data_IF_893297266550
#
_entry.id   IF_893297266550
#
_cell.length_a   1.000
_cell.length_b   1.000
_cell.length_c   1.000
_cell.angle_alpha   90.00
_cell.angle_beta   90.00
_cell.angle_gamma   90.00
#
_symmetry.space_group_name_H-M   'P 1'
#
loop_
_entity.id
_entity.type
_entity.pdbx_description
1 polymer ?
#
# COMPACT_ATOMS: atom_id res chain seq x y z
N UNK A 1 7.49 -8.22 21.57
CA UNK A 1 7.16 -9.46 20.25
C UNK A 1 6.85 -7.87 19.23
N UNK A 2 5.97 -7.76 19.06
CA UNK A 2 5.57 -6.64 17.65
C UNK A 2 6.43 -5.62 17.70
N UNK A 3 7.13 -4.93 18.83
CA UNK A 3 8.15 -3.83 18.54
C UNK A 3 9.40 -4.67 18.19
N UNK A 4 10.02 -5.58 18.31
CA UNK A 4 10.83 -6.37 17.81
C UNK A 4 10.77 -6.92 16.72
N UNK A 5 9.60 -7.02 16.40
CA UNK A 5 9.33 -7.46 14.54
C UNK A 5 9.36 -6.23 14.02
N UNK A 6 8.67 -5.28 14.27
CA UNK A 6 8.92 -4.06 13.65
C UNK A 6 10.43 -3.63 13.53
N UNK A 7 11.19 -3.77 14.82
CA UNK A 7 12.57 -3.41 14.61
C UNK A 7 13.46 -4.09 13.58
N UNK A 8 13.08 -5.36 13.43
CA UNK A 8 13.81 -6.45 12.88
C UNK A 8 13.98 -6.31 11.02
N UNK A 9 12.32 -6.09 10.70
CA UNK A 9 11.80 -5.37 9.51
C UNK A 9 12.93 -4.14 8.54
N UNK A 10 12.29 -2.98 9.89
CA UNK A 10 13.19 -1.70 9.50
C UNK A 10 14.69 -2.02 9.26
N UNK A 11 15.48 -3.18 9.86
CA UNK A 11 16.36 -3.15 10.08
C UNK A 11 16.74 -3.67 8.44
N UNK A 12 16.76 -4.84 7.93
CA UNK A 12 16.71 -5.54 7.09
C UNK A 12 16.10 -4.72 5.65
N UNK A 13 15.38 -3.50 5.68
CA UNK A 13 15.25 -2.91 4.80
C UNK A 13 15.75 -1.59 4.64
N UNK A 14 16.61 -0.82 5.89
CA UNK A 14 17.66 0.23 6.35
C UNK A 14 18.30 -0.68 5.26
N UNK A 15 19.03 -1.74 5.34
CA UNK A 15 19.92 -2.48 4.56
C UNK A 15 19.98 -2.30 3.12
N UNK A 16 19.02 -2.49 2.66
CA UNK A 16 19.22 -2.09 1.35
C UNK A 16 18.88 -0.72 0.70
N UNK A 17 19.21 -0.13 1.51
CA UNK A 17 19.21 1.95 0.99
C UNK A 17 17.91 2.45 0.96
N UNK A 18 16.70 2.06 1.68
CA UNK A 18 15.35 2.51 2.29
C UNK A 18 15.62 3.65 3.58
N UNK A 19 15.58 4.69 3.74
CA UNK A 19 15.43 5.40 4.59
C UNK A 19 14.73 5.21 5.73
N UNK A 20 15.36 5.34 6.98
CA UNK A 20 15.42 4.61 8.12
C UNK A 20 13.53 4.51 8.73
N UNK A 21 12.79 5.87 8.63
CA UNK A 21 11.59 6.80 8.60
C UNK A 21 10.70 5.89 7.54
N UNK A 22 11.22 5.91 5.99
CA UNK A 22 10.14 4.95 5.16
C UNK A 22 10.52 3.25 5.58
N UNK A 23 11.40 2.96 5.75
CA UNK A 23 11.84 1.41 6.40
C UNK A 23 10.26 1.51 7.51
N UNK A 24 10.50 2.01 8.75
CA UNK A 24 9.44 1.63 9.39
C UNK A 24 8.31 1.72 9.33
N UNK A 25 7.77 2.55 8.13
CA UNK A 25 6.51 2.72 7.32
C UNK A 25 6.38 0.99 7.20
N UNK A 26 7.11 0.63 6.45
CA UNK A 26 6.93 -0.59 5.83
C UNK A 26 6.89 -1.93 6.86
N UNK A 27 7.78 -1.69 7.30
CA UNK A 27 7.94 -2.70 8.85
C UNK A 27 6.49 -2.74 9.40
N UNK A 28 5.90 -1.38 9.88
CA UNK A 28 4.44 -1.18 11.14
C UNK A 28 3.42 -1.80 9.50
N UNK A 29 3.65 -1.93 8.35
CA UNK A 29 2.49 -2.34 7.36
C UNK A 29 2.32 -3.79 7.75
N UNK A 30 3.62 -4.08 7.40
CA UNK A 30 3.86 -5.94 7.08
C UNK A 30 3.48 -6.70 8.76
N UNK A 31 3.68 -5.81 10.01
CA UNK A 31 3.67 -6.32 10.85
C UNK A 31 1.74 -5.89 11.30
N UNK A 32 1.15 -4.94 11.38
CA UNK A 32 0.03 -4.79 10.94
C UNK A 32 -0.56 -5.82 10.74
N UNK A 33 -0.28 -6.29 9.41
CA UNK A 33 -0.86 -7.30 8.41
C UNK A 33 -1.15 -8.80 9.38
N UNK A 34 0.36 -8.78 9.90
CA UNK A 34 0.38 -10.51 10.33
C UNK A 34 -0.22 -10.28 11.91
N UNK A 35 -0.72 -8.98 12.44
CA UNK A 35 -1.17 -9.00 13.84
C UNK A 35 -2.85 -8.90 13.95
N UNK A 36 -3.35 -8.81 12.30
CA UNK A 36 -4.66 -8.61 11.84
C UNK A 36 -5.14 -10.40 11.35
N UNK A 37 -4.13 -11.26 11.26
CA UNK A 37 -4.23 -12.65 10.60
C UNK A 37 -4.48 -12.66 9.14
N UNK A 38 -3.71 -11.40 8.59
CA UNK A 38 -3.55 -11.47 7.29
C UNK A 38 -1.93 -11.72 6.65
N UNK A 39 -1.49 -12.83 6.91
CA UNK A 39 -0.43 -13.08 7.04
C UNK A 39 0.08 -13.15 5.32
N UNK A 40 -0.42 -13.31 4.51
CA UNK A 40 -0.41 -13.50 2.99
C UNK A 40 0.73 -11.88 3.04
N UNK A 41 -0.04 -10.60 3.75
CA UNK A 41 0.47 -9.34 3.52
C UNK A 41 1.58 -9.23 4.51
N UNK A 42 1.57 -9.90 5.28
CA UNK A 42 2.47 -9.83 6.41
C UNK A 42 4.38 -9.71 6.40
N UNK A 43 4.69 -9.85 7.24
CA UNK A 43 6.39 -9.91 6.99
C UNK A 43 6.85 -11.74 6.10
N UNK A 44 6.36 -12.41 6.24
CA UNK A 44 6.13 -13.39 5.06
C UNK A 44 7.11 -12.61 3.95
N UNK A 45 6.56 -11.54 3.31
CA UNK A 45 6.98 -10.87 2.36
C UNK A 45 7.82 -9.94 2.13
N UNK A 46 8.27 -9.82 3.62
CA UNK A 46 9.81 -9.15 3.51
C UNK A 46 10.87 -9.77 2.40
N UNK A 47 11.39 -11.54 2.42
CA UNK A 47 12.26 -11.25 1.52
C UNK A 47 11.79 -10.89 -0.35
N UNK A 48 11.10 -10.83 -0.79
CA UNK A 48 10.44 -10.65 -1.87
C UNK A 48 10.82 -8.88 -2.23
N UNK A 49 10.80 -8.15 -1.25
CA UNK A 49 10.85 -6.81 -0.88
C UNK A 49 12.12 -6.48 -1.72
N UNK A 50 12.78 -7.25 -0.33
CA UNK A 50 14.46 -7.21 -0.64
C UNK A 50 15.21 -7.63 -1.65
N UNK A 51 14.32 -8.23 -2.48
CA UNK A 51 14.90 -9.13 -3.54
C UNK A 51 14.37 -7.67 -5.13
N UNK A 52 13.01 -7.34 -4.82
CA UNK A 52 12.89 -6.41 -5.89
C UNK A 52 13.74 -4.87 -5.67
N UNK A 53 14.26 -4.59 -4.51
CA UNK A 53 14.82 -3.48 -4.60
C UNK A 53 16.63 -3.99 -4.96
N UNK A 54 17.15 -5.17 -4.98
CA UNK A 54 18.48 -5.44 -5.19
C UNK A 54 18.50 -5.66 -6.62
N UNK A 55 17.30 -5.70 -7.32
CA UNK A 55 16.83 -6.15 -8.96
C UNK A 55 16.17 -5.08 -9.67
N UNK A 56 16.38 -3.70 -8.50
CA UNK A 56 16.04 -2.19 -9.12
C UNK A 56 14.72 -2.36 -9.69
N UNK A 57 13.89 -3.54 -9.46
CA UNK A 57 12.76 -3.60 -10.09
C UNK A 57 11.07 -2.83 -8.29
N UNK A 58 12.27 -2.19 -7.56
CA UNK A 58 11.50 -0.95 -6.98
C UNK A 58 12.52 0.00 -6.63
N UNK A 59 12.13 1.52 -6.58
CA UNK A 59 13.04 2.28 -5.75
C UNK A 59 13.58 2.47 -4.51
N UNK A 60 14.49 2.12 -3.81
CA UNK A 60 14.58 2.67 -2.42
C UNK A 60 14.22 3.96 -1.78
N UNK A 61 14.44 5.05 -2.73
CA UNK A 61 13.98 6.24 -2.35
C UNK A 61 13.43 6.48 -3.70
N UNK A 62 12.32 6.68 -3.97
CA UNK A 62 11.03 7.45 -5.29
C UNK A 62 11.26 8.99 -4.28
N UNK A 63 11.59 9.65 -5.64
CA UNK A 63 11.17 11.24 -5.40
C UNK A 63 9.74 11.27 -5.91
N UNK A 64 8.71 11.12 -5.10
CA UNK A 64 7.08 11.17 -5.56
C UNK A 64 6.50 12.39 -5.60
N UNK A 65 5.55 12.70 -6.81
CA UNK A 65 5.19 14.04 -7.80
C UNK A 65 3.85 14.16 -6.90
N UNK A 66 3.36 14.91 -6.39
CA UNK A 66 1.73 14.93 -6.36
C UNK A 66 1.41 16.42 -6.95
N UNK A 67 0.56 16.29 -8.17
CA UNK A 67 -0.25 17.14 -8.88
C UNK A 67 -2.09 17.20 -8.44
N UNK A 68 -2.22 18.18 -8.07
CA UNK A 68 -3.82 18.93 -7.34
C UNK A 68 -4.08 19.58 -8.55
N UNK A 69 -5.10 19.06 -9.60
CA UNK A 69 -5.48 19.60 -10.84
C UNK A 69 -6.88 20.73 -10.46
N UNK A 70 -7.14 19.97 -9.20
CA UNK A 70 -8.66 20.80 -8.44
C UNK A 70 -8.34 20.88 -7.06
N UNK A 71 -9.41 21.40 -5.97
CA UNK A 71 -9.00 21.18 -4.66
C UNK A 71 -9.25 19.81 -4.07
N UNK A 72 -10.16 19.13 -4.53
CA UNK A 72 -10.43 18.29 -3.69
C UNK A 72 -9.99 16.83 -4.61
N UNK A 73 -9.08 16.94 -5.77
CA UNK A 73 -8.64 15.65 -6.07
C UNK A 73 -6.97 16.06 -6.62
N UNK A 74 -6.53 15.05 -6.20
CA UNK A 74 -5.13 15.13 -6.48
C UNK A 74 -4.57 13.56 -7.44
N UNK A 75 -3.14 13.62 -8.42
CA UNK A 75 -2.57 12.54 -8.85
C UNK A 75 -1.27 12.41 -7.87
N UNK A 76 -0.83 11.15 -7.62
CA UNK A 76 0.41 10.63 -6.92
C UNK A 76 1.25 9.76 -7.95
N UNK A 77 2.30 10.39 -8.33
CA UNK A 77 3.17 9.57 -8.84
C UNK A 77 3.92 8.95 -7.95
N UNK A 78 4.12 7.50 -7.75
CA UNK A 78 4.83 6.71 -6.76
C UNK A 78 7.05 6.90 -6.98
N UNK A 79 7.10 7.21 -8.24
CA UNK A 79 8.26 7.01 -9.08
C UNK A 79 8.64 5.39 -8.70
N UNK A 80 7.97 4.37 -8.91
CA UNK A 80 8.24 3.43 -8.57
C UNK A 80 8.63 2.78 -7.09
N UNK A 81 8.22 3.83 -6.59
CA UNK A 81 8.38 3.17 -4.88
C UNK A 81 7.87 2.10 -4.73
N UNK A 82 7.71 1.86 -3.16
CA UNK A 82 7.23 1.04 -2.29
C UNK A 82 5.77 1.39 -2.16
N UNK A 83 4.62 1.00 -2.37
CA UNK A 83 3.45 0.99 -2.53
C UNK A 83 2.70 0.87 -1.51
N UNK A 84 3.62 0.33 0.10
CA UNK A 84 3.34 0.95 1.26
C UNK A 84 3.65 2.91 1.41
N UNK A 85 4.01 3.17 1.24
CA UNK A 85 4.61 5.07 1.03
C UNK A 85 3.57 5.74 0.26
N UNK A 86 3.64 4.85 -0.83
CA UNK A 86 2.62 5.44 -1.60
C UNK A 86 1.29 5.60 -1.48
N UNK A 87 0.92 4.46 -1.10
CA UNK A 87 -0.52 4.33 -0.16
C UNK A 87 -0.63 5.38 1.12
N UNK A 88 -0.09 4.88 2.09
CA UNK A 88 -0.07 6.24 3.06
C UNK A 88 0.14 7.60 3.09
N UNK A 89 0.63 7.95 1.63
CA UNK A 89 0.72 9.15 1.45
C UNK A 89 -0.22 9.87 0.89
N UNK A 90 -1.30 8.97 -0.35
CA UNK A 90 -2.07 9.06 -0.90
C UNK A 90 -3.24 9.30 -0.10
N UNK A 91 -3.43 8.41 1.30
CA UNK A 91 -4.53 8.98 2.01
C UNK A 91 -4.17 9.67 3.06
N UNK A 92 -3.09 10.16 3.37
CA UNK A 92 -2.12 11.38 3.96
C UNK A 92 -3.57 12.83 2.96
N UNK A 93 -2.81 12.89 2.18
CA UNK A 93 -3.42 13.81 0.73
C UNK A 93 -5.09 14.02 0.50
N UNK A 94 -5.50 12.53 0.58
CA UNK A 94 -6.79 12.64 0.93
C UNK A 94 -7.76 12.76 1.81
N UNK A 95 -7.47 13.07 3.34
CA UNK A 95 -7.81 13.79 4.52
C UNK A 95 -7.17 14.71 4.55
N UNK A 96 -6.42 15.52 4.18
CA UNK A 96 -6.04 17.00 4.33
C UNK A 96 -7.26 17.66 3.25
N UNK A 97 -7.43 17.04 1.87
CA UNK A 97 -8.48 17.52 1.18
C UNK A 97 -9.79 17.75 1.77
N UNK A 98 -10.00 16.26 2.12
CA UNK A 98 -10.95 16.09 3.13
C UNK A 98 -11.39 17.05 4.45
N UNK A 99 -10.75 17.57 4.76
CA UNK A 99 -10.32 19.09 5.64
C UNK A 99 -11.05 20.30 5.47
N UNK A 100 -10.53 20.22 3.83
CA UNK A 100 -11.16 21.80 3.52
C UNK A 100 -11.90 21.44 2.79
N UNK A 101 -12.21 20.66 1.75
CA UNK A 101 -13.48 19.91 0.77
C UNK A 101 -14.58 19.39 0.91
N UNK A 102 -14.37 18.48 2.51
CA UNK A 102 -15.56 17.63 2.60
C UNK A 102 -15.14 16.17 1.97
N UNK A 103 -14.56 16.26 1.14
CA UNK A 103 -14.12 15.04 0.31
C UNK A 103 -12.78 15.24 -0.19
N UNK A 104 -11.85 14.35 -0.29
CA UNK A 104 -10.38 14.14 -1.14
C UNK A 104 -10.50 12.81 -1.73
N UNK A 105 -9.84 12.95 -2.89
CA UNK A 105 -9.82 12.04 -3.80
C UNK A 105 -8.25 11.72 -4.23
N UNK A 106 -7.67 11.25 -4.10
CA UNK A 106 -5.99 10.49 -5.21
C UNK A 106 -6.16 9.13 -5.67
N UNK A 107 -5.22 9.55 -7.15
CA UNK A 107 -5.13 8.97 -7.97
C UNK A 107 -3.74 7.92 -7.56
N UNK A 108 -3.11 7.07 -7.77
CA UNK A 108 -1.73 7.07 -7.25
C UNK A 108 -1.42 6.27 -8.52
N UNK A 109 -0.72 6.46 -8.93
CA UNK A 109 0.50 5.21 -10.20
C UNK A 109 1.78 5.27 -10.15
N UNK A 110 2.59 4.83 -11.21
CA UNK A 110 4.01 3.97 -10.69
C UNK A 110 3.95 4.15 -9.25
N UNK A 111 3.09 2.86 -8.84
CA UNK A 111 3.48 2.24 -7.64
C UNK A 111 3.72 1.17 -7.86
N UNK A 112 4.07 0.07 -6.20
CA UNK A 112 3.97 -1.03 -6.27
C UNK A 112 3.09 -1.47 -5.22
N UNK A 113 3.41 -3.21 -4.95
CA UNK A 113 2.03 -4.15 -4.37
C UNK A 113 2.75 -2.76 -2.37
N UNK A 114 1.18 -2.71 -2.45
CA UNK A 114 0.77 -1.78 -1.22
C UNK A 114 0.42 -2.77 -0.02
N UNK A 115 0.42 -3.84 -0.24
CA UNK A 115 0.21 -4.52 1.23
C UNK A 115 -1.46 -4.65 1.45
N UNK A 116 -1.72 -4.63 2.76
CA UNK A 116 -3.30 -4.77 3.43
C UNK A 116 -4.16 -3.47 3.54
N UNK A 117 -4.97 -3.64 2.07
CA UNK A 117 -5.89 -2.38 2.17
C UNK A 117 -5.87 -1.65 3.72
N UNK A 118 -6.79 -2.37 4.43
CA UNK A 118 -7.10 -2.08 5.82
C UNK A 118 -6.36 -1.07 6.38
N UNK A 119 -5.04 -0.85 6.27
CA UNK A 119 -3.94 -0.13 6.49
C UNK A 119 -4.19 1.33 6.37
N UNK A 120 -4.62 1.85 5.15
CA UNK A 120 -4.94 3.06 4.89
C UNK A 120 -6.38 3.40 5.23
N UNK A 121 -7.30 2.79 5.35
CA UNK A 121 -8.47 2.42 5.71
C UNK A 121 -8.70 3.31 7.14
N UNK A 122 -7.49 2.29 7.90
CA UNK A 122 -7.40 2.60 9.30
C UNK A 122 -6.89 4.19 9.87
N UNK A 123 -5.84 4.30 8.56
CA UNK A 123 -5.39 6.10 9.02
C UNK A 123 -6.46 6.71 8.64
N UNK A 124 -7.89 6.48 7.71
CA UNK A 124 -9.13 7.69 7.48
C UNK A 124 -9.81 7.48 8.90
N UNK A 125 -9.60 6.11 9.14
CA UNK A 125 -10.48 6.42 10.86
C UNK A 125 -10.19 6.81 11.89
N UNK A 126 -8.85 6.66 12.07
CA UNK A 126 -7.86 7.63 12.72
C UNK A 126 -8.03 9.14 12.95
N UNK A 127 -8.48 9.62 11.68
CA UNK A 127 -8.92 11.42 11.44
C UNK A 127 -10.11 11.66 12.18
N UNK A 128 -10.82 10.08 12.24
CA UNK A 128 -12.54 10.86 12.17
C UNK A 128 -13.23 10.46 10.63
N UNK A 129 -12.81 9.94 9.21
CA UNK A 129 -13.20 10.11 7.76
C UNK A 129 -13.56 8.95 7.97
N UNK A 130 -14.76 8.53 6.82
CA UNK A 130 -15.09 7.41 5.78
C UNK A 130 -14.38 7.18 4.96
N UNK A 131 -13.58 6.29 4.60
CA UNK A 131 -12.80 5.77 2.77
C UNK A 131 -12.90 4.76 2.46
N UNK A 132 -12.81 4.99 0.69
CA UNK A 132 -12.49 3.66 -0.17
C UNK A 132 -11.05 3.60 -0.43
N UNK A 133 -10.66 2.69 -0.37
CA UNK A 133 -9.50 2.21 -1.50
C UNK A 133 -9.38 1.31 -1.80
N UNK A 134 -9.29 1.22 -3.24
CA UNK A 134 -9.20 0.34 -4.67
C UNK A 134 -7.83 0.18 -5.46
N UNK A 135 -7.80 -1.25 -5.51
CA UNK A 135 -6.62 -0.90 -6.64
C UNK A 135 -6.77 -2.24 -7.38
N UNK A 136 -5.54 -2.20 -8.43
CA UNK A 136 -5.41 -3.19 -9.84
C UNK A 136 -5.08 -4.33 -8.74
N UNK A 137 -6.06 -5.57 -8.92
CA UNK A 137 -4.79 -7.31 -8.44
C UNK A 137 -5.32 -7.69 -9.32
N UNK A 138 -4.31 -9.10 -9.37
CA UNK A 138 -4.78 -10.31 -10.61
C UNK A 138 -5.73 -11.03 -9.78
N UNK A 139 -6.61 -11.89 -10.62
CA UNK A 139 -7.29 -12.85 -9.70
C UNK A 139 -6.88 -13.87 -9.43
N UNK A 140 -6.89 -13.20 -8.05
CA UNK A 140 -5.80 -14.24 -6.87
C UNK A 140 -7.26 -14.06 -5.83
N UNK A 141 -7.95 -13.61 -5.72
CA UNK A 141 -9.22 -14.13 -4.19
C UNK A 141 -10.57 -14.24 -4.69
N UNK A 142 -11.00 -15.50 -4.38
CA UNK A 142 -12.64 -15.61 -4.33
C UNK A 142 -13.43 -14.40 -3.87
N UNK A 143 -14.31 -13.98 -3.96
CA UNK A 143 -15.41 -13.71 -3.15
C UNK A 143 -15.92 -14.92 -2.20
N UNK A 144 -16.51 -14.32 -0.90
CA UNK A 144 -16.30 -14.50 0.09
C UNK A 144 -17.49 -15.98 -0.02
N UNK A 145 -16.71 -17.35 0.40
CA UNK A 145 -17.68 -18.67 0.67
C UNK A 145 -17.94 -18.92 -0.61
N UNK A 146 -16.89 -18.58 -2.06
CA UNK A 146 -16.73 -18.91 -3.31
C UNK A 146 -15.37 -19.76 -3.94
N UNK A 147 -15.31 -20.57 -4.32
CA UNK A 147 -13.55 -21.15 -4.47
C UNK A 147 -13.40 -20.80 -6.06
N UNK A 148 -15.19 -21.21 -6.76
CA UNK A 148 -14.73 -21.45 -8.15
C UNK A 148 -14.72 -20.01 -9.01
N UNK A 149 -15.64 -19.25 -8.56
CA UNK A 149 -16.36 -18.28 -9.02
C UNK A 149 -15.36 -17.54 -10.29
N UNK A 150 -14.36 -17.01 -9.26
CA UNK A 150 -13.24 -15.96 -9.96
C UNK A 150 -12.60 -16.72 -11.33
N UNK A 151 -12.79 -18.41 -11.84
CA UNK A 151 -12.19 -18.42 -12.80
C UNK A 151 -13.14 -18.66 -14.19
N UNK A 152 -14.22 -18.90 -13.66
CA UNK A 152 -15.03 -18.76 -14.77
C UNK A 152 -16.09 -17.74 -15.61
N UNK A 153 -15.72 -16.28 -15.07
CA UNK A 153 -16.61 -15.30 -14.89
C UNK A 153 -15.32 -14.70 -16.39
N UNK A 154 -14.04 -15.17 -16.12
CA UNK A 154 -13.14 -14.12 -16.71
C UNK A 154 -12.53 -14.64 -18.40
N UNK A 155 -13.51 -16.17 -17.93
CA UNK A 155 -13.02 -16.89 -19.57
C UNK A 155 -14.02 -16.72 -20.58
N UNK A 156 -15.24 -15.99 -20.19
CA UNK A 156 -16.29 -16.16 -21.10
C UNK A 156 -16.28 -14.71 -21.92
N UNK A 157 -15.54 -13.91 -21.31
CA UNK A 157 -15.42 -12.67 -22.36
C UNK A 157 -14.62 -12.77 -23.28
N UNK A 158 -13.65 -13.84 -23.74
CA UNK A 158 -12.83 -14.22 -24.56
C UNK A 158 -12.79 -14.89 -25.31
N UNK A 159 -14.61 -15.17 -25.94
CA UNK A 159 -14.70 -16.20 -26.70
C UNK A 159 -16.11 -15.36 -28.01
#
# INVERSE_FOLDING_TARGET
MSNDAVRFATMIMTGQGVSNEDAAIIAECLVEADLRGVQTHGLSRLPIYVERVQRGLVKAVPEMKLEKPVAACASLDGDNGFGFLVGRKAMQEAITMADSCGVGVVAARNSNHFGMAATYLLQAVKAGYFAFVFTNASKAMPPWGCLLYTSDAADEEDS
#
